data_IF_147101302206
#
_entry.id   IF_147101302206
#
_cell.length_a   1.000
_cell.length_b   1.000
_cell.length_c   1.000
_cell.angle_alpha   90.00
_cell.angle_beta   90.00
_cell.angle_gamma   90.00
#
_symmetry.space_group_name_H-M   'P 1'
#
loop_
_entity.id
_entity.type
_entity.pdbx_description
1 polymer ?
#
# COMPACT_ATOMS: atom_id res chain seq x y z
N UNK A 1 -41.92 43.74 15.78
CA UNK A 1 -41.38 42.27 15.90
C UNK A 1 -41.10 41.67 14.38
N UNK A 2 -39.84 41.68 14.07
CA UNK A 2 -39.63 41.15 12.73
C UNK A 2 -38.24 41.14 12.55
N UNK A 3 -37.32 41.96 13.58
CA UNK A 3 -35.83 41.79 12.76
C UNK A 3 -35.34 40.35 13.65
N UNK A 4 -35.68 39.76 14.36
CA UNK A 4 -35.03 38.37 14.56
C UNK A 4 -35.19 37.60 13.53
N UNK A 5 -36.64 37.02 12.82
CA UNK A 5 -36.50 36.25 11.94
C UNK A 5 -35.71 36.02 10.89
N UNK A 6 -35.53 37.69 10.24
CA UNK A 6 -34.52 38.19 8.96
C UNK A 6 -33.01 37.73 9.13
N UNK A 7 -32.90 37.44 10.86
CA UNK A 7 -31.41 37.49 11.06
C UNK A 7 -31.20 35.76 11.33
N UNK A 8 -32.09 34.72 12.38
CA UNK A 8 -32.03 33.68 11.51
C UNK A 8 -32.08 32.56 10.53
N UNK A 9 -33.31 32.96 9.40
CA UNK A 9 -33.24 32.64 7.93
C UNK A 9 -31.82 33.12 7.37
N UNK A 10 -31.02 34.05 7.45
CA UNK A 10 -29.79 34.24 7.18
C UNK A 10 -28.63 33.76 7.84
N UNK A 11 -28.25 33.57 8.95
CA UNK A 11 -28.13 32.05 9.53
C UNK A 11 -28.10 30.96 8.85
N UNK A 12 -29.26 30.69 8.62
CA UNK A 12 -29.52 28.93 7.93
C UNK A 12 -28.92 28.87 6.75
N UNK A 13 -29.52 30.19 6.05
CA UNK A 13 -29.03 30.05 4.55
C UNK A 13 -27.86 30.13 4.38
N UNK A 14 -26.86 30.72 5.05
CA UNK A 14 -25.24 31.00 5.47
C UNK A 14 -25.37 29.77 5.81
N UNK A 15 -25.31 28.92 6.72
CA UNK A 15 -24.87 27.93 7.30
C UNK A 15 -25.25 26.22 6.42
N UNK A 16 -25.91 26.16 5.41
CA UNK A 16 -26.50 25.37 4.54
C UNK A 16 -25.70 25.78 3.24
N UNK A 17 -25.28 26.73 3.06
CA UNK A 17 -24.69 27.37 1.77
C UNK A 17 -23.23 26.62 2.23
N UNK A 18 -22.86 27.19 3.37
CA UNK A 18 -21.34 26.22 3.57
C UNK A 18 -20.99 24.73 3.73
N UNK A 19 -22.35 24.73 4.57
CA UNK A 19 -22.51 23.11 4.48
C UNK A 19 -21.97 22.29 2.84
N UNK A 20 -23.21 22.52 2.05
CA UNK A 20 -23.02 22.49 0.98
C UNK A 20 -21.57 22.94 -0.35
N UNK A 21 -21.11 23.41 0.27
CA UNK A 21 -19.96 24.16 -0.89
C UNK A 21 -19.00 23.40 -0.29
N UNK A 22 -18.87 22.95 1.09
CA UNK A 22 -17.70 21.91 2.03
C UNK A 22 -17.88 20.57 1.30
N UNK A 23 -19.16 19.92 0.84
CA UNK A 23 -19.54 18.63 0.39
C UNK A 23 -19.27 18.47 -0.76
N UNK A 24 -19.27 19.66 -1.85
CA UNK A 24 -19.06 20.00 -2.96
C UNK A 24 -17.68 19.99 -3.46
N UNK A 25 -16.94 20.70 -2.37
CA UNK A 25 -15.60 20.92 -2.65
C UNK A 25 -14.77 19.61 -2.30
N UNK A 26 -15.51 18.73 -1.30
CA UNK A 26 -15.17 17.45 -0.44
C UNK A 26 -15.29 16.23 -1.51
N UNK A 27 -16.50 16.45 -2.37
CA UNK A 27 -16.49 15.49 -3.31
C UNK A 27 -15.65 15.73 -4.79
N UNK A 28 -15.70 16.67 -4.96
CA UNK A 28 -14.82 16.97 -6.15
C UNK A 28 -13.15 17.32 -5.99
N UNK A 29 -12.67 17.16 -4.50
CA UNK A 29 -11.70 17.33 -4.48
C UNK A 29 -10.84 16.50 -5.14
N UNK A 30 -10.11 15.98 -6.11
CA UNK A 30 -8.91 14.87 -6.50
C UNK A 30 -8.15 14.60 -5.60
N UNK A 31 -8.49 13.47 -5.11
CA UNK A 31 -7.41 12.41 -4.10
C UNK A 31 -5.94 12.69 -4.90
N UNK A 32 -5.17 14.13 -5.12
CA UNK A 32 -3.57 13.92 -5.44
C UNK A 32 -2.74 13.34 -4.33
N UNK A 33 -2.96 11.97 -4.53
CA UNK A 33 -2.10 11.14 -3.88
C UNK A 33 -0.77 10.85 -4.86
N UNK A 34 0.17 12.49 -4.46
CA UNK A 34 1.00 12.60 -5.19
C UNK A 34 2.02 11.50 -4.93
N UNK A 35 2.06 10.34 -5.81
CA UNK A 35 3.03 9.56 -5.12
C UNK A 35 4.30 9.66 -6.11
N UNK A 36 5.39 10.03 -5.97
CA UNK A 36 6.81 10.45 -6.65
C UNK A 36 7.09 9.50 -7.67
N UNK A 37 6.52 9.60 -8.88
CA UNK A 37 6.63 9.00 -9.90
C UNK A 37 7.23 9.94 -11.40
N UNK A 38 7.54 8.86 -12.15
CA UNK A 38 8.37 9.57 -13.24
C UNK A 38 7.19 10.44 -14.32
N UNK A 39 7.57 12.12 -14.48
CA UNK A 39 6.37 12.63 -15.01
C UNK A 39 5.89 12.09 -16.69
N UNK A 40 4.79 12.10 -16.51
CA UNK A 40 4.30 12.06 -18.20
C UNK A 40 3.10 11.97 -18.23
N UNK A 41 2.67 13.82 -18.66
CA UNK A 41 1.45 13.86 -18.82
C UNK A 41 0.59 13.01 -19.34
N UNK A 42 -0.26 12.80 -19.44
CA UNK A 42 -1.55 12.36 -20.26
C UNK A 42 -2.52 12.20 -19.08
N UNK A 43 -3.93 13.42 -19.51
CA UNK A 43 -5.14 13.17 -18.62
C UNK A 43 -5.55 12.18 -19.73
N UNK A 44 -6.31 11.08 -19.32
CA UNK A 44 -7.29 10.33 -19.70
C UNK A 44 -7.79 9.40 -18.87
N UNK A 45 -8.83 9.13 -18.68
CA UNK A 45 -9.56 8.35 -17.23
C UNK A 45 -9.22 6.58 -18.17
N UNK A 46 -8.15 6.33 -17.49
CA UNK A 46 -7.56 5.03 -17.01
C UNK A 46 -8.41 4.56 -15.90
N UNK A 47 -9.49 3.67 -16.64
CA UNK A 47 -10.07 2.48 -16.06
C UNK A 47 -8.98 1.53 -15.17
N UNK A 48 -8.60 1.55 -13.77
CA UNK A 48 -7.61 0.31 -13.33
C UNK A 48 -8.09 -1.19 -13.89
N UNK A 49 -8.65 -1.48 -15.18
CA UNK A 49 -8.44 -2.72 -15.52
C UNK A 49 -7.54 -2.61 -16.19
N UNK A 50 -6.72 -4.12 -15.34
CA UNK A 50 -4.84 -3.85 -15.82
C UNK A 50 -5.48 -5.02 -16.70
N UNK A 51 -5.72 -5.00 -18.09
CA UNK A 51 -5.67 -6.36 -19.28
C UNK A 51 -4.72 -7.20 -18.90
N UNK A 52 -5.38 -8.24 -18.04
CA UNK A 52 -4.73 -9.58 -18.18
C UNK A 52 -3.82 -9.57 -19.76
N UNK A 53 -2.62 -9.89 -19.57
CA UNK A 53 -2.04 -10.32 -21.32
C UNK A 53 -2.18 -11.08 -21.54
N UNK A 54 -3.40 -11.45 -22.43
CA UNK A 54 -4.49 -12.48 -23.36
C UNK A 54 -2.98 -13.51 -23.66
N UNK A 55 -2.21 -13.10 -23.96
CA UNK A 55 -0.66 -13.91 -24.30
C UNK A 55 -0.21 -14.17 -23.44
N UNK A 56 -1.15 -15.66 -23.42
CA UNK A 56 0.02 -16.68 -22.48
C UNK A 56 0.71 -17.09 -23.31
N UNK A 57 1.87 -16.41 -23.44
CA UNK A 57 3.33 -16.96 -23.96
C UNK A 57 3.91 -18.30 -23.86
N UNK A 58 3.42 -18.88 -24.88
CA UNK A 58 4.01 -20.45 -24.72
C UNK A 58 5.45 -20.67 -25.02
N UNK A 59 6.26 -19.51 -23.95
CA UNK A 59 7.39 -19.76 -23.97
C UNK A 59 7.72 -20.67 -22.68
N UNK A 60 8.49 -21.75 -22.88
CA UNK A 60 8.74 -22.41 -22.02
C UNK A 60 9.08 -22.27 -20.86
N UNK A 61 9.19 -20.87 -20.15
CA UNK A 61 10.24 -20.06 -18.93
C UNK A 61 8.39 -20.39 -18.34
N UNK A 62 8.59 -20.94 -16.98
CA UNK A 62 7.78 -20.56 -15.69
C UNK A 62 7.75 -19.59 -15.23
N UNK A 63 6.43 -19.21 -15.38
CA UNK A 63 6.28 -17.62 -14.54
C UNK A 63 6.47 -17.73 -13.19
N UNK A 64 7.14 -17.26 -12.23
CA UNK A 64 7.47 -17.30 -11.29
C UNK A 64 6.91 -15.68 -11.05
N UNK A 65 6.41 -15.51 -9.19
CA UNK A 65 5.77 -14.71 -8.57
C UNK A 65 6.99 -14.53 -7.36
N UNK A 66 7.35 -13.29 -7.44
CA UNK A 66 8.11 -12.72 -6.13
C UNK A 66 7.01 -12.99 -4.91
N UNK A 67 7.10 -13.02 -3.86
CA UNK A 67 6.35 -12.79 -2.84
C UNK A 67 6.80 -11.92 -1.77
N UNK A 68 5.94 -10.63 -1.76
CA UNK A 68 6.53 -9.34 -0.81
C UNK A 68 5.77 -9.72 0.30
N UNK A 69 5.89 -9.60 1.57
CA UNK A 69 5.76 -9.75 2.46
C UNK A 69 5.70 -8.34 3.69
N UNK A 70 4.94 -7.27 4.10
CA UNK A 70 5.30 -6.14 4.87
C UNK A 70 5.23 -6.54 6.68
N UNK A 71 5.72 -6.32 6.91
CA UNK A 71 6.27 -6.62 8.36
C UNK A 71 6.23 -5.76 9.67
N UNK A 72 5.99 -5.21 10.77
CA UNK A 72 6.24 -4.46 11.74
C UNK A 72 7.51 -5.23 13.06
N UNK A 73 7.59 -3.95 13.78
CA UNK A 73 8.54 -4.80 15.01
C UNK A 73 7.97 -5.72 15.81
N UNK A 74 6.64 -6.03 15.63
CA UNK A 74 5.56 -6.81 16.54
C UNK A 74 6.46 -8.06 16.71
N UNK A 75 6.20 -9.21 18.13
CA UNK A 75 6.34 -10.23 18.12
C UNK A 75 5.51 -11.25 17.24
N UNK A 76 3.80 -10.89 17.27
CA UNK A 76 3.32 -11.17 16.35
C UNK A 76 3.50 -11.19 14.63
N UNK A 77 3.51 -10.21 14.50
CA UNK A 77 3.95 -10.35 13.02
C UNK A 77 5.43 -10.69 12.51
N UNK A 78 6.33 -10.92 13.27
CA UNK A 78 7.52 -11.36 13.43
C UNK A 78 7.19 -13.27 13.37
N UNK A 79 6.37 -13.63 14.32
CA UNK A 79 5.78 -15.38 14.06
C UNK A 79 5.44 -15.34 12.91
N UNK A 80 4.13 -14.28 12.37
CA UNK A 80 3.57 -14.55 11.11
C UNK A 80 4.62 -14.77 9.71
N UNK A 81 5.27 -13.44 9.81
CA UNK A 81 6.52 -13.27 8.79
C UNK A 81 7.35 -15.34 8.74
N UNK A 82 7.38 -15.97 10.17
CA UNK A 82 8.17 -17.14 10.26
C UNK A 82 7.17 -17.96 9.17
N UNK A 83 6.33 -18.04 9.62
CA UNK A 83 5.13 -19.47 9.21
C UNK A 83 5.38 -18.94 7.80
N UNK A 84 4.88 -17.78 7.08
CA UNK A 84 4.45 -17.40 5.31
C UNK A 84 5.91 -17.92 5.12
N UNK A 85 7.35 -17.74 5.94
CA UNK A 85 8.18 -18.25 5.48
C UNK A 85 9.00 -19.31 5.12
N UNK A 86 8.51 -20.21 6.10
CA UNK A 86 8.46 -22.03 6.18
C UNK A 86 7.61 -22.58 5.74
N UNK A 87 6.83 -21.78 4.69
CA UNK A 87 5.74 -22.68 4.02
C UNK A 87 6.31 -21.90 2.49
N UNK A 88 6.58 -21.07 2.09
CA UNK A 88 7.55 -20.28 0.90
C UNK A 88 8.90 -21.88 0.81
N UNK A 89 9.35 -21.89 1.88
CA UNK A 89 10.64 -22.84 1.35
C UNK A 89 9.83 -24.29 1.06
N UNK A 90 8.90 -24.74 1.61
CA UNK A 90 8.45 -25.68 1.65
C UNK A 90 7.40 -26.59 0.74
N UNK A 91 7.04 -24.87 -0.03
CA UNK A 91 6.44 -25.07 -1.62
C UNK A 91 7.25 -24.84 -2.61
N UNK A 92 8.80 -23.50 -2.57
CA UNK A 92 9.29 -23.37 -3.39
C UNK A 92 9.67 -24.10 -4.47
N UNK A 93 10.53 -25.68 -4.13
CA UNK A 93 10.84 -26.73 -4.40
C UNK A 93 10.27 -27.62 -5.36
N UNK A 94 8.71 -27.64 -5.13
CA UNK A 94 7.65 -28.59 -5.72
C UNK A 94 7.39 -28.44 -7.03
N UNK A 95 6.67 -29.57 -7.23
CA UNK A 95 6.78 -29.42 -9.31
C UNK A 95 5.63 -28.53 -9.57
N UNK A 96 5.68 -27.99 -10.53
CA UNK A 96 5.02 -26.91 -10.93
C UNK A 96 5.19 -25.69 -10.20
N UNK A 97 5.51 -25.56 -9.15
CA UNK A 97 5.98 -24.40 -8.39
C UNK A 97 6.18 -23.39 -9.07
N UNK A 98 5.17 -21.94 -8.88
CA UNK A 98 5.91 -21.06 -9.45
C UNK A 98 5.85 -19.95 -8.70
N UNK A 99 6.38 -20.02 -7.56
CA UNK A 99 7.24 -19.33 -6.68
C UNK A 99 8.38 -18.65 -7.08
N UNK A 100 8.90 -17.97 -6.96
CA UNK A 100 9.94 -17.08 -7.31
C UNK A 100 10.71 -16.58 -5.92
N UNK A 101 11.07 -15.30 -5.50
CA UNK A 101 11.95 -15.18 -4.77
C UNK A 101 10.71 -14.57 -3.82
N UNK A 102 11.57 -14.71 -2.54
CA UNK A 102 10.58 -14.13 -0.93
C UNK A 102 11.22 -12.80 -0.25
N UNK A 103 10.69 -12.20 -0.03
CA UNK A 103 10.95 -10.57 0.18
C UNK A 103 10.30 -10.15 1.77
N UNK A 104 10.72 -9.84 2.98
CA UNK A 104 9.77 -9.23 3.76
C UNK A 104 10.57 -7.56 4.25
N UNK A 105 9.22 -6.63 3.78
CA UNK A 105 9.64 -5.58 3.82
C UNK A 105 8.96 -4.97 5.20
N UNK A 106 10.71 -4.63 5.97
CA UNK A 106 10.52 -4.30 7.71
C UNK A 106 10.09 -2.68 7.54
N UNK A 107 9.23 -2.13 7.63
CA UNK A 107 8.34 -0.67 7.79
C UNK A 107 8.76 -0.24 9.20
N UNK A 108 9.39 -0.51 9.73
CA UNK A 108 10.09 -0.08 11.65
C UNK A 108 10.97 1.15 11.37
N UNK A 109 11.65 0.79 10.46
CA UNK A 109 12.71 1.49 10.38
C UNK A 109 13.96 0.93 11.06
N UNK A 110 13.88 0.10 11.51
CA UNK A 110 15.15 -0.61 12.39
C UNK A 110 15.29 -1.83 12.15
N UNK A 111 16.55 -2.39 11.93
CA UNK A 111 17.19 -4.05 11.93
C UNK A 111 16.32 -4.43 12.71
N UNK A 112 16.05 -6.10 12.81
CA UNK A 112 15.77 -6.93 13.53
C UNK A 112 16.51 -8.65 13.03
N UNK A 113 16.31 -9.45 14.03
CA UNK A 113 16.86 -10.43 14.12
C UNK A 113 16.64 -11.59 13.34
N UNK A 114 15.29 -11.62 12.64
CA UNK A 114 14.51 -12.31 11.84
C UNK A 114 15.35 -11.71 10.44
N UNK A 115 16.25 -10.88 9.86
CA UNK A 115 17.06 -10.50 8.90
C UNK A 115 18.22 -11.53 8.80
N UNK A 116 18.34 -12.28 9.86
CA UNK A 116 19.52 -13.30 9.46
C UNK A 116 19.19 -14.43 8.85
N UNK A 117 17.26 -14.82 8.98
CA UNK A 117 16.74 -16.11 8.29
C UNK A 117 15.98 -15.39 7.15
N UNK A 118 15.25 -14.36 6.98
CA UNK A 118 14.58 -13.80 5.64
C UNK A 118 14.86 -12.93 4.96
N UNK A 119 15.28 -13.09 3.63
CA UNK A 119 15.32 -11.93 2.95
C UNK A 119 14.60 -10.41 3.79
N UNK A 120 15.31 -9.73 3.83
CA UNK A 120 14.55 -8.36 4.48
C UNK A 120 15.15 -7.38 3.82
N UNK A 121 14.06 -6.08 3.41
CA UNK A 121 14.28 -4.91 3.14
C UNK A 121 13.57 -3.78 4.27
N UNK A 122 14.30 -3.15 4.85
CA UNK A 122 14.26 -2.02 5.47
C UNK A 122 13.68 -0.98 5.10
N UNK A 123 12.22 -0.57 5.57
CA UNK A 123 12.09 0.53 4.87
C UNK A 123 12.40 1.58 6.03
N UNK A 124 12.55 3.23 5.73
CA UNK A 124 12.20 3.79 6.15
C UNK A 124 10.65 4.49 6.98
N UNK A 125 10.01 4.38 7.58
CA UNK A 125 9.26 4.82 8.49
C UNK A 125 9.02 6.70 7.81
N UNK A 126 7.51 7.22 7.92
CA UNK A 126 7.34 8.10 7.48
C UNK A 126 7.88 9.53 8.22
N UNK A 127 8.28 10.34 8.37
CA UNK A 127 8.59 11.75 9.24
C UNK A 127 7.47 11.69 10.13
N UNK A 128 7.91 11.90 11.60
CA UNK A 128 6.92 12.39 12.45
C UNK A 128 5.84 13.68 12.01
N UNK A 129 4.78 13.34 12.37
CA UNK A 129 3.72 14.42 11.81
C UNK A 129 3.03 14.13 10.24
N UNK A 130 3.89 13.27 9.32
CA UNK A 130 3.08 13.37 8.42
C UNK A 130 2.06 12.32 8.29
N UNK A 131 2.09 11.42 9.56
CA UNK A 131 1.12 10.40 9.44
C UNK A 131 -0.26 10.72 9.96
N UNK A 132 -0.72 12.02 10.45
CA UNK A 132 -1.08 12.59 11.23
C UNK A 132 -1.97 11.78 11.77
N UNK A 133 -1.35 11.02 12.70
CA UNK A 133 -1.96 9.82 13.50
C UNK A 133 -2.20 8.42 12.81
N UNK A 134 -2.14 8.86 12.13
CA UNK A 134 -2.79 7.06 10.88
C UNK A 134 -1.30 6.38 10.93
N UNK A 135 -1.01 5.44 11.89
CA UNK A 135 0.56 5.06 11.82
C UNK A 135 0.58 3.87 10.96
N UNK A 136 -0.47 3.27 9.80
CA UNK A 136 -0.80 2.49 9.28
C UNK A 136 -0.19 2.74 7.60
N UNK A 137 -0.13 4.56 7.42
CA UNK A 137 0.64 5.04 6.27
C UNK A 137 1.88 4.29 5.83
N UNK A 138 2.32 3.85 7.23
CA UNK A 138 3.73 3.10 7.25
C UNK A 138 3.96 1.96 6.28
N UNK A 139 3.03 1.61 5.81
CA UNK A 139 2.83 0.22 4.92
C UNK A 139 3.06 0.44 4.14
N UNK A 140 2.34 1.08 3.20
CA UNK A 140 1.86 1.56 1.81
C UNK A 140 3.05 2.70 1.19
N UNK A 141 3.65 3.10 2.11
CA UNK A 141 5.00 3.58 2.57
C UNK A 141 6.72 2.73 1.76
N UNK A 142 6.40 2.13 2.60
CA UNK A 142 7.62 1.17 2.93
C UNK A 142 7.57 0.21 1.50
N UNK A 143 6.17 -0.09 0.96
CA UNK A 143 5.82 -0.91 -0.25
C UNK A 143 6.76 0.20 -1.47
N UNK A 144 6.48 1.47 -1.39
CA UNK A 144 6.89 2.00 -2.28
C UNK A 144 8.25 2.01 -2.49
N UNK A 145 9.00 2.05 -1.63
CA UNK A 145 10.36 2.65 -1.22
C UNK A 145 10.68 1.29 -1.71
N UNK A 146 10.41 0.07 -1.64
CA UNK A 146 10.54 -0.98 -2.13
C UNK A 146 10.70 -1.14 -3.75
N UNK A 147 9.36 -0.85 -3.91
CA UNK A 147 9.53 -0.72 -5.28
C UNK A 147 10.32 -0.18 -6.18
N UNK A 148 11.12 0.90 -5.30
CA UNK A 148 11.84 1.72 -6.47
C UNK A 148 13.25 1.50 -6.09
N UNK A 149 13.63 0.50 -5.29
CA UNK A 149 14.71 -0.30 -5.07
C UNK A 149 14.97 -1.21 -5.26
N UNK A 150 14.10 -2.31 -5.51
CA UNK A 150 14.42 -4.15 -5.38
C UNK A 150 14.35 -4.14 -7.20
N UNK A 151 15.25 -4.92 -7.47
CA UNK A 151 15.58 -5.44 -8.47
C UNK A 151 14.91 -6.84 -8.49
N UNK A 152 13.78 -6.49 -9.31
CA UNK A 152 12.58 -7.59 -9.38
C UNK A 152 12.43 -8.24 -10.28
N UNK A 153 13.35 -10.05 -10.70
CA UNK A 153 13.44 -10.25 -12.03
C UNK A 153 12.58 -11.43 -12.20
N UNK A 154 11.35 -11.50 -11.60
CA UNK A 154 9.91 -11.49 -11.79
C UNK A 154 8.68 -11.20 -12.36
N UNK A 155 8.22 -11.78 -13.22
CA UNK A 155 7.10 -10.80 -13.96
C UNK A 155 6.16 -10.55 -13.29
N UNK A 156 5.50 -10.90 -11.97
CA UNK A 156 4.58 -10.66 -11.33
C UNK A 156 4.85 -10.80 -9.87
N UNK A 157 4.13 -9.95 -9.08
CA UNK A 157 4.62 -10.01 -7.62
C UNK A 157 3.10 -10.01 -6.87
N UNK A 158 3.32 -11.60 -5.82
CA UNK A 158 2.43 -11.00 -4.55
C UNK A 158 2.37 -10.54 -3.52
N UNK A 159 1.91 -9.75 -3.15
CA UNK A 159 2.13 -8.57 -2.20
C UNK A 159 1.08 -9.03 -0.65
N UNK A 160 1.74 -9.82 0.21
CA UNK A 160 1.01 -10.21 1.26
C UNK A 160 1.46 -8.78 2.87
N UNK A 161 -0.22 -8.98 3.16
CA UNK A 161 -0.25 -7.70 4.08
C UNK A 161 -0.48 -8.33 5.39
N UNK A 162 0.11 -9.55 6.80
CA UNK A 162 -0.17 -9.49 8.03
C UNK A 162 -1.40 -7.99 8.91
N UNK A 163 -2.30 -8.65 9.02
CA UNK A 163 -3.35 -7.96 9.33
C UNK A 163 -2.30 -7.64 11.07
N UNK A 164 -2.38 -6.42 11.38
CA UNK A 164 -2.41 -5.80 12.43
C UNK A 164 -3.21 -6.07 13.26
N UNK A 165 -3.65 -7.00 14.12
CA UNK A 165 -5.18 -6.55 15.64
C UNK A 165 -4.21 -5.17 16.28
N UNK A 166 -4.85 -4.01 15.82
CA UNK A 166 -4.85 -2.75 16.86
C UNK A 166 -5.74 -3.24 17.93
N UNK A 167 -4.48 -3.46 18.92
CA UNK A 167 -5.33 -3.40 20.57
C UNK A 167 -5.31 -2.03 20.91
#
# INVERSE_FOLDING_TARGET
MGCGDFFFTLLITFSTTLITYNILISANAPLKQELPGPSTRSSLIVDPIIKMPFERSSSGKKRLFHTAVTASDSVYNTWQCRVMYYWYMKHKDGPNSEMGGFTRILHSGKPDKLMEEIPTFIAQPLPSGMDQGYIVLNRPWAFVQWLQKADIKEEYEMLNSPASVTS
#
